data_IF_393463081060
#
_entry.id   IF_393463081060
#
_cell.length_a   1.000
_cell.length_b   1.000
_cell.length_c   1.000
_cell.angle_alpha   90.00
_cell.angle_beta   90.00
_cell.angle_gamma   90.00
#
_symmetry.space_group_name_H-M   'P 1'
#
loop_
_entity.id
_entity.type
_entity.pdbx_description
1 polymer ?
#
# COMPACT_ATOMS: atom_id res chain seq x y z
N UNK A 1 -24.48 29.45 -46.39
CA UNK A 1 -25.92 30.88 -46.57
C UNK A 1 -26.59 30.35 -44.97
N UNK A 2 -26.07 31.53 -44.74
CA UNK A 2 -27.55 31.97 -43.52
C UNK A 2 -27.06 31.60 -42.25
N UNK A 3 -26.69 32.34 -41.26
CA UNK A 3 -26.90 33.54 -40.76
C UNK A 3 -28.44 33.54 -39.40
N UNK A 4 -28.34 33.91 -38.56
CA UNK A 4 -27.73 34.75 -37.73
C UNK A 4 -28.19 34.62 -36.06
N UNK A 5 -27.65 34.81 -34.97
CA UNK A 5 -27.69 35.94 -34.01
C UNK A 5 -28.37 36.09 -33.37
N UNK A 6 -28.39 36.38 -31.95
CA UNK A 6 -28.78 37.74 -30.91
C UNK A 6 -28.77 36.96 -29.15
N UNK A 7 -27.64 37.37 -28.78
CA UNK A 7 -27.78 38.78 -28.35
C UNK A 7 -28.94 39.17 -26.74
N UNK A 8 -28.32 39.29 -25.71
CA UNK A 8 -29.25 40.33 -24.76
C UNK A 8 -29.88 39.31 -23.54
N UNK A 9 -29.78 40.24 -22.46
CA UNK A 9 -28.98 41.37 -22.21
C UNK A 9 -29.18 41.20 -20.46
N UNK A 10 -28.25 41.64 -20.18
CA UNK A 10 -27.80 42.64 -18.91
C UNK A 10 -29.57 42.78 -17.21
N UNK A 11 -28.66 43.01 -16.31
CA UNK A 11 -29.03 43.81 -15.13
C UNK A 11 -29.49 42.93 -14.36
N UNK A 12 -29.68 43.03 -12.94
CA UNK A 12 -29.22 44.12 -12.12
C UNK A 12 -28.45 43.83 -10.36
N UNK A 13 -27.93 44.34 -10.01
CA UNK A 13 -27.46 44.76 -8.71
C UNK A 13 -28.44 44.68 -7.56
N UNK A 14 -28.31 43.79 -6.32
CA UNK A 14 -28.33 44.65 -4.95
C UNK A 14 -27.74 44.13 -4.02
N UNK A 15 -27.28 45.15 -3.64
CA UNK A 15 -26.51 45.33 -2.32
C UNK A 15 -27.73 45.33 -0.89
N UNK A 16 -27.48 45.16 -0.05
CA UNK A 16 -27.97 45.39 0.94
C UNK A 16 -26.70 44.88 2.51
N UNK A 17 -26.26 46.11 2.98
CA UNK A 17 -25.86 45.45 4.22
C UNK A 17 -26.57 45.88 5.26
N UNK A 18 -26.62 44.91 6.59
CA UNK A 18 -27.27 45.75 7.70
C UNK A 18 -25.84 44.76 9.18
N UNK A 19 -25.37 45.95 9.25
CA UNK A 19 -24.30 45.69 10.40
C UNK A 19 -25.57 45.67 11.86
N UNK A 20 -24.72 44.76 12.62
CA UNK A 20 -25.57 44.52 13.68
C UNK A 20 -24.21 43.87 14.75
N UNK A 21 -23.76 45.20 15.72
CA UNK A 21 -22.95 44.58 16.98
C UNK A 21 -23.76 44.49 18.02
N UNK A 22 -23.35 43.22 18.51
CA UNK A 22 -23.26 43.22 20.36
C UNK A 22 -22.02 42.64 20.81
N UNK A 23 -21.27 43.35 21.71
CA UNK A 23 -20.16 43.12 22.55
C UNK A 23 -21.47 42.23 23.89
N UNK A 24 -20.51 41.12 24.63
CA UNK A 24 -20.96 41.14 25.95
C UNK A 24 -19.69 40.35 26.50
N UNK A 25 -18.54 41.78 27.67
CA UNK A 25 -17.82 41.16 28.30
C UNK A 25 -17.89 39.97 29.35
N UNK A 26 -17.12 39.07 29.51
CA UNK A 26 -16.92 38.11 30.64
C UNK A 26 -15.87 37.68 31.18
N UNK A 27 -14.98 38.40 32.37
CA UNK A 27 -13.45 38.22 32.46
C UNK A 27 -12.84 37.08 32.52
N UNK A 28 -11.82 36.12 32.35
CA UNK A 28 -10.20 36.64 33.58
C UNK A 28 -10.53 34.46 33.49
N UNK A 29 -9.38 34.11 32.70
CA UNK A 29 -8.23 33.40 33.73
C UNK A 29 -7.30 33.02 32.53
N UNK A 30 -6.21 33.88 32.23
CA UNK A 30 -4.88 33.19 32.32
C UNK A 30 -4.00 31.61 32.61
N UNK A 31 -4.30 30.81 31.58
CA UNK A 31 -2.80 29.62 31.79
C UNK A 31 -1.96 29.67 30.37
N UNK A 32 -0.98 29.99 30.95
CA UNK A 32 0.08 29.96 30.30
C UNK A 32 0.77 28.76 29.74
N UNK A 33 0.21 28.79 28.84
CA UNK A 33 0.71 27.00 28.41
C UNK A 33 1.82 27.29 27.16
N UNK A 34 2.79 27.17 27.16
CA UNK A 34 3.72 26.85 26.39
C UNK A 34 3.88 26.54 25.15
N UNK A 35 4.07 26.87 24.10
CA UNK A 35 4.02 26.49 22.45
C UNK A 35 5.46 25.90 22.51
N UNK A 36 5.58 24.48 22.70
CA UNK A 36 6.45 23.89 21.58
C UNK A 36 6.39 23.67 20.31
N UNK A 37 7.28 23.71 19.56
CA UNK A 37 7.13 23.29 18.21
C UNK A 37 7.46 21.85 17.90
N UNK A 38 6.59 20.74 18.19
CA UNK A 38 6.76 19.06 18.03
C UNK A 38 6.00 18.02 17.89
N UNK A 39 5.45 18.67 16.13
CA UNK A 39 4.50 17.91 15.97
C UNK A 39 5.40 16.80 15.01
N UNK A 40 6.14 15.87 15.37
CA UNK A 40 6.64 15.02 14.94
C UNK A 40 5.76 13.96 14.47
N UNK A 41 4.98 13.40 13.79
CA UNK A 41 4.20 12.62 13.45
C UNK A 41 4.89 11.45 13.50
N UNK A 42 4.50 10.89 14.58
CA UNK A 42 4.82 9.37 14.85
C UNK A 42 3.74 8.72 14.17
N UNK A 43 4.32 8.47 12.57
CA UNK A 43 3.81 7.37 11.82
C UNK A 43 3.94 6.33 12.68
N UNK A 44 3.14 5.38 13.45
CA UNK A 44 3.30 4.11 14.20
C UNK A 44 2.65 3.35 13.26
N UNK A 45 3.53 2.19 13.66
CA UNK A 45 3.84 1.31 12.28
C UNK A 45 3.00 0.77 12.22
N UNK A 46 1.57 1.16 12.77
CA UNK A 46 0.76 0.03 12.55
C UNK A 46 -0.22 0.18 11.31
N UNK A 47 0.32 0.85 10.58
CA UNK A 47 -0.50 1.50 9.09
C UNK A 47 0.44 1.13 8.06
N UNK A 48 0.90 0.25 8.08
CA UNK A 48 1.79 -0.87 7.10
C UNK A 48 1.02 -1.46 6.53
N UNK A 49 0.67 -0.94 5.45
CA UNK A 49 -0.03 -2.54 4.18
C UNK A 49 0.61 -2.23 2.99
N UNK A 50 0.11 -3.89 2.59
CA UNK A 50 0.52 -4.45 1.34
C UNK A 50 -0.80 -3.71 0.54
N UNK A 51 0.02 -3.26 -0.72
CA UNK A 51 -0.97 -3.41 -2.11
C UNK A 51 -0.32 -4.09 -3.35
N UNK A 52 -0.77 -3.74 -4.53
CA UNK A 52 0.19 -4.24 -5.68
C UNK A 52 0.94 -3.62 -6.01
N UNK A 53 0.92 -2.24 -5.65
CA UNK A 53 2.00 -1.06 -5.36
C UNK A 53 2.92 -1.27 -4.88
N UNK A 54 3.09 -1.99 -3.63
CA UNK A 54 3.91 -2.07 -2.51
C UNK A 54 3.69 -2.22 -1.35
N UNK A 55 4.51 -1.56 -0.56
CA UNK A 55 4.39 -1.58 1.15
C UNK A 55 5.01 -0.86 1.42
N UNK A 56 4.43 0.72 2.20
CA UNK A 56 4.66 1.84 2.28
C UNK A 56 5.32 3.17 1.17
N UNK A 57 6.71 3.04 1.51
CA UNK A 57 7.41 3.62 0.71
C UNK A 57 8.18 2.56 -0.67
N UNK A 58 8.49 1.06 -0.21
CA UNK A 58 8.75 0.77 -0.92
C UNK A 58 7.96 0.44 -2.37
N UNK A 59 8.55 0.07 -3.37
CA UNK A 59 7.26 0.20 -4.60
C UNK A 59 7.72 -0.95 -5.58
N UNK A 60 6.60 -1.63 -5.74
CA UNK A 60 7.25 -2.16 -7.15
C UNK A 60 7.58 -1.51 -8.14
N UNK A 61 8.76 -2.10 -9.04
CA UNK A 61 9.19 -1.42 -10.16
C UNK A 61 10.73 -0.72 -9.79
N UNK A 62 10.28 -0.08 -8.02
CA UNK A 62 11.65 1.11 -7.70
C UNK A 62 13.40 0.22 -8.03
N UNK A 63 14.36 1.18 -8.31
CA UNK A 63 15.26 0.35 -8.26
C UNK A 63 15.80 -0.16 -7.05
N UNK A 64 16.82 -1.10 -6.32
CA UNK A 64 17.21 -1.43 -5.73
C UNK A 64 17.80 -0.18 -4.16
N UNK A 65 18.95 0.43 -5.54
CA UNK A 65 19.68 1.33 -5.44
C UNK A 65 18.73 2.50 -4.65
N UNK A 66 17.98 3.02 -4.58
CA UNK A 66 16.76 4.01 -4.43
C UNK A 66 16.52 3.71 -3.19
N UNK A 67 15.93 2.00 -2.92
CA UNK A 67 15.32 2.07 -1.65
C UNK A 67 16.25 1.73 -0.61
N UNK A 68 17.50 1.22 -1.03
CA UNK A 68 18.47 1.34 -0.55
C UNK A 68 19.49 2.59 0.18
N UNK A 69 19.41 3.84 -0.83
CA UNK A 69 19.61 5.12 -0.58
C UNK A 69 18.88 5.90 0.68
N UNK A 70 17.60 5.33 0.47
CA UNK A 70 15.94 5.91 1.39
C UNK A 70 16.28 4.94 2.87
N UNK A 71 17.51 4.20 2.76
CA UNK A 71 17.47 3.42 4.05
C UNK A 71 16.08 2.16 4.32
N UNK A 72 15.42 1.76 3.52
CA UNK A 72 14.44 1.23 3.54
C UNK A 72 14.61 -0.27 2.90
N UNK A 73 15.66 -0.67 2.66
CA UNK A 73 16.10 -2.33 2.57
C UNK A 73 17.84 -2.50 2.66
N UNK A 74 18.39 -3.26 3.50
CA UNK A 74 19.95 -3.30 3.30
C UNK A 74 20.53 -3.26 1.76
N UNK A 75 21.57 -2.84 1.97
CA UNK A 75 22.38 -3.19 0.43
C UNK A 75 23.08 -4.53 1.12
N UNK A 76 22.85 -5.35 -0.39
CA UNK A 76 23.32 -7.17 -0.53
C UNK A 76 24.58 -6.97 -1.34
N UNK A 77 25.85 -6.58 -0.95
CA UNK A 77 27.01 -6.92 -1.88
C UNK A 77 26.85 -7.70 -2.25
N UNK A 78 26.94 -9.16 -2.01
CA UNK A 78 27.03 -10.72 -2.54
C UNK A 78 25.35 -11.15 -3.16
N UNK A 79 24.72 -10.04 -3.49
CA UNK A 79 23.56 -10.32 -4.60
C UNK A 79 23.51 -11.48 -6.02
N UNK A 80 23.16 -12.35 -6.08
CA UNK A 80 22.64 -12.25 -7.48
C UNK A 80 22.44 -11.41 -8.68
N UNK A 81 22.65 -10.67 -9.25
CA UNK A 81 22.34 -9.49 -10.27
C UNK A 81 20.90 -9.93 -10.92
N UNK A 82 20.97 -11.03 -11.16
CA UNK A 82 19.75 -11.62 -11.98
C UNK A 82 18.75 -11.64 -10.91
N UNK A 83 18.75 -12.29 -9.66
CA UNK A 83 17.76 -12.29 -8.90
C UNK A 83 18.24 -12.58 -7.23
N UNK A 84 17.88 -12.26 -6.67
CA UNK A 84 18.11 -12.26 -5.54
C UNK A 84 16.99 -11.82 -3.98
N UNK A 85 17.21 -12.25 -3.05
CA UNK A 85 15.95 -11.51 -2.03
C UNK A 85 17.02 -10.62 -1.23
N UNK A 86 15.83 -9.16 -0.96
CA UNK A 86 16.60 -8.14 0.19
C UNK A 86 15.89 -7.84 1.05
N UNK A 87 16.57 -7.50 2.43
CA UNK A 87 15.35 -7.56 3.37
C UNK A 87 15.64 -6.29 4.22
N UNK A 88 14.94 -5.91 4.85
CA UNK A 88 14.38 -4.20 5.52
C UNK A 88 15.62 -3.89 5.98
N UNK A 89 16.33 -2.93 6.19
CA UNK A 89 16.66 -2.14 6.78
C UNK A 89 16.54 -2.15 8.48
N UNK A 90 17.40 -1.91 9.15
CA UNK A 90 17.37 -1.67 10.54
C UNK A 90 17.39 -0.20 10.83
N UNK A 91 15.84 -0.77 11.57
CA UNK A 91 15.03 1.27 11.73
C UNK A 91 14.62 2.15 10.85
N UNK A 92 14.02 0.89 9.47
CA UNK A 92 13.22 1.05 8.13
C UNK A 92 11.52 1.36 8.97
N UNK A 93 11.29 0.94 9.82
CA UNK A 93 10.14 0.96 10.74
C UNK A 93 8.68 -0.10 9.95
N UNK A 94 9.89 -1.20 9.03
CA UNK A 94 8.98 -1.99 8.52
C UNK A 94 9.14 -3.70 9.62
N UNK A 95 8.19 -4.49 9.37
CA UNK A 95 8.26 -5.15 10.32
C UNK A 95 8.99 -6.01 10.24
N UNK A 96 9.61 -7.76 11.11
CA UNK A 96 10.07 -8.62 10.62
C UNK A 96 8.72 -9.02 9.66
N UNK A 97 9.99 -10.51 9.01
CA UNK A 97 9.11 -11.69 8.03
C UNK A 97 8.68 -10.81 6.87
N UNK A 98 8.96 -9.57 6.59
CA UNK A 98 9.34 -9.22 5.23
C UNK A 98 10.39 -9.10 4.34
N UNK A 99 10.16 -9.72 3.10
CA UNK A 99 11.90 -9.45 2.43
C UNK A 99 11.13 -8.91 1.08
N UNK A 100 12.19 -8.39 0.04
CA UNK A 100 12.11 -7.76 -1.78
C UNK A 100 12.65 -8.74 -2.12
N UNK A 101 11.84 -9.62 -3.19
CA UNK A 101 12.55 -10.03 -4.71
C UNK A 101 13.12 -8.94 -5.71
N UNK A 102 14.48 -9.26 -5.64
CA UNK A 102 14.87 -7.86 -6.80
C UNK A 102 15.48 -9.05 -8.12
N UNK A 103 14.97 -8.74 -9.07
CA UNK A 103 15.69 -8.67 -10.51
C UNK A 103 15.71 -7.94 -11.54
N UNK A 104 17.31 -7.92 -11.57
CA UNK A 104 17.86 -7.13 -12.33
C UNK A 104 18.00 -5.69 -11.67
N UNK A 105 17.90 -5.41 -10.69
CA UNK A 105 17.79 -4.23 -10.02
C UNK A 105 16.57 -3.57 -10.02
N UNK A 106 15.56 -4.26 -10.04
CA UNK A 106 14.60 -3.89 -9.71
C UNK A 106 13.95 -4.54 -8.71
N UNK A 107 13.04 -3.69 -7.95
CA UNK A 107 12.03 -4.62 -6.91
C UNK A 107 10.57 -5.10 -7.76
N UNK A 108 10.57 -6.68 -7.65
CA UNK A 108 9.66 -6.90 -8.40
C UNK A 108 8.37 -7.78 -7.67
N UNK A 109 8.65 -7.49 -6.72
CA UNK A 109 7.81 -8.79 -5.42
C UNK A 109 8.40 -7.97 -3.90
N UNK A 110 7.31 -7.99 -3.20
CA UNK A 110 7.46 -8.02 -1.89
C UNK A 110 6.74 -9.49 -1.19
N UNK A 111 7.30 -9.88 -0.21
CA UNK A 111 7.07 -11.11 0.41
C UNK A 111 6.51 -11.01 2.18
N UNK A 112 5.64 -11.73 2.25
CA UNK A 112 5.45 -11.27 3.84
C UNK A 112 4.99 -12.68 4.22
N UNK A 113 5.65 -13.24 5.01
CA UNK A 113 6.07 -15.16 5.27
C UNK A 113 5.71 -15.23 6.41
N UNK A 114 5.82 -14.15 7.97
CA UNK A 114 5.56 -13.68 9.20
C UNK A 114 4.92 -12.27 9.66
N UNK A 115 4.56 -12.35 10.80
CA UNK A 115 4.19 -11.04 11.28
C UNK A 115 2.76 -10.49 11.21
N UNK A 116 2.63 -9.15 11.47
CA UNK A 116 1.80 -8.71 11.45
C UNK A 116 0.97 -7.61 10.16
N UNK A 117 1.68 -7.59 9.17
CA UNK A 117 1.54 -7.00 8.14
C UNK A 117 -0.07 -7.08 7.53
N UNK A 118 -0.84 -6.51 6.90
CA UNK A 118 -2.50 -6.69 6.53
C UNK A 118 -2.00 -6.42 4.88
N UNK A 119 -2.83 -7.04 4.18
CA UNK A 119 -2.91 -6.06 3.03
C UNK A 119 -3.82 -4.90 3.39
N UNK A 120 -4.05 -3.75 2.26
CA UNK A 120 -5.04 -2.83 2.13
C UNK A 120 -6.00 -2.70 2.44
N UNK A 121 -6.98 -3.76 2.43
CA UNK A 121 -8.10 -4.44 2.19
C UNK A 121 -8.31 -5.25 3.60
N UNK A 122 -7.10 -5.35 4.10
CA UNK A 122 -7.02 -6.02 5.86
C UNK A 122 -7.22 -7.60 6.05
N UNK A 123 -6.27 -8.03 4.47
CA UNK A 123 -5.90 -9.60 4.65
C UNK A 123 -4.83 -10.04 5.42
N UNK A 124 -4.44 -10.78 6.02
CA UNK A 124 -3.36 -11.31 6.92
C UNK A 124 -2.60 -12.73 7.07
N UNK A 125 -1.85 -13.27 7.47
CA UNK A 125 -1.70 -14.28 7.69
C UNK A 125 -2.69 -15.02 8.71
N UNK A 126 -2.65 -16.28 8.47
CA UNK A 126 -4.12 -16.92 9.52
C UNK A 126 -5.68 -16.56 9.41
N UNK A 127 -5.97 -15.94 7.86
CA UNK A 127 -7.05 -15.32 7.50
C UNK A 127 -7.43 -16.79 6.80
N UNK A 128 -8.67 -17.40 6.76
CA UNK A 128 -9.03 -18.53 6.35
C UNK A 128 -9.21 -18.03 4.64
N UNK A 129 -8.67 -19.01 3.71
CA UNK A 129 -9.44 -18.80 2.16
C UNK A 129 -11.14 -17.88 2.36
N UNK A 130 -12.52 -18.33 2.54
CA UNK A 130 -13.60 -17.80 2.62
C UNK A 130 -13.21 -16.47 3.42
N UNK A 131 -12.61 -16.20 4.06
CA UNK A 131 -11.96 -14.89 4.56
C UNK A 131 -11.70 -14.07 3.12
N UNK A 132 -10.60 -14.20 2.97
CA UNK A 132 -9.93 -14.15 1.10
C UNK A 132 -10.99 -13.68 0.18
N UNK A 133 -12.04 -14.80 0.03
CA UNK A 133 -13.08 -14.95 -1.09
C UNK A 133 -14.00 -14.11 -0.63
N UNK A 134 -14.11 -13.28 1.03
CA UNK A 134 -15.35 -12.06 0.71
C UNK A 134 -14.60 -11.20 0.82
N UNK A 135 -13.13 -10.81 1.03
CA UNK A 135 -12.57 -9.39 0.82
C UNK A 135 -12.69 -9.29 -0.44
N UNK A 136 -11.80 -9.83 -1.31
CA UNK A 136 -11.82 -9.97 -3.10
C UNK A 136 -12.72 -10.14 -4.09
N UNK A 137 -13.68 -11.31 -3.25
CA UNK A 137 -15.10 -11.21 -4.37
C UNK A 137 -14.69 -12.12 -5.81
N UNK A 138 -14.81 -11.59 -7.00
CA UNK A 138 -14.29 -12.14 -8.19
C UNK A 138 -13.57 -12.10 -8.35
N UNK A 139 -12.69 -11.45 -8.34
CA UNK A 139 -11.26 -11.18 -8.42
C UNK A 139 -10.15 -12.38 -8.15
N UNK A 140 -10.76 -13.23 -7.27
CA UNK A 140 -9.89 -14.03 -7.00
C UNK A 140 -10.10 -15.41 -7.66
N UNK A 141 -8.50 -15.64 -8.33
CA UNK A 141 -8.50 -16.85 -8.56
C UNK A 141 -7.93 -18.32 -7.83
N UNK A 142 -8.24 -19.37 -7.98
CA UNK A 142 -7.73 -20.11 -7.11
C UNK A 142 -6.95 -21.74 -7.61
N UNK A 143 -6.04 -21.52 -7.43
CA UNK A 143 -5.46 -22.30 -8.06
C UNK A 143 -5.05 -23.59 -7.05
N UNK A 144 -4.77 -25.14 -6.96
CA UNK A 144 -4.18 -26.16 -6.16
C UNK A 144 -2.67 -25.39 -5.88
N UNK A 145 -2.12 -25.97 -4.83
CA UNK A 145 -0.22 -25.45 -4.14
C UNK A 145 0.35 -26.43 -4.79
N UNK A 146 1.11 -26.54 -5.27
CA UNK A 146 2.22 -27.37 -6.30
C UNK A 146 2.88 -28.25 -5.08
N UNK A 147 3.21 -27.84 -3.90
CA UNK A 147 3.70 -28.84 -2.66
C UNK A 147 3.32 -29.28 -1.49
N UNK A 148 2.24 -28.28 -1.25
CA UNK A 148 1.27 -28.29 0.04
C UNK A 148 0.25 -29.57 -0.33
N UNK A 149 -0.41 -30.55 0.12
CA UNK A 149 -1.70 -31.14 -0.11
C UNK A 149 -2.73 -30.26 0.76
N UNK A 150 -3.86 -29.84 -0.29
CA UNK A 150 -5.17 -29.45 0.59
C UNK A 150 -4.97 -27.56 0.77
N UNK A 151 -3.53 -27.48 0.54
CA UNK A 151 -3.36 -25.74 0.14
C UNK A 151 -3.45 -24.90 -1.20
N UNK A 152 -3.60 -24.07 -1.26
CA UNK A 152 -3.85 -22.85 -2.89
C UNK A 152 -3.44 -21.82 -2.66
N UNK A 153 -3.16 -21.85 -4.19
CA UNK A 153 -2.48 -20.20 -4.43
C UNK A 153 -3.74 -19.89 -4.92
N UNK A 154 -4.00 -18.48 -4.14
CA UNK A 154 -5.38 -17.38 -3.97
C UNK A 154 -4.76 -16.23 -5.09
N UNK A 155 -4.82 -15.96 -6.17
CA UNK A 155 -4.14 -14.76 -6.96
C UNK A 155 -5.97 -13.36 -7.24
N UNK A 156 -4.96 -12.13 -6.62
CA UNK A 156 -6.19 -11.44 -6.76
C UNK A 156 -5.35 -10.63 -8.00
N UNK A 157 -5.92 -10.40 -9.02
CA UNK A 157 -5.70 -9.30 -10.02
C UNK A 157 -6.38 -8.16 -10.02
N UNK A 158 -7.55 -7.85 -9.35
CA UNK A 158 -8.13 -6.37 -9.33
C UNK A 158 -7.73 -5.44 -10.03
N UNK A 159 -7.91 -4.14 -10.14
CA UNK A 159 -7.77 -2.77 -10.79
C UNK A 159 -6.31 -2.54 -11.22
N UNK A 160 -5.65 -3.43 -10.75
CA UNK A 160 -3.97 -3.23 -11.14
C UNK A 160 -3.69 -4.58 -12.15
N UNK A 161 -4.44 -5.20 -12.44
CA UNK A 161 -4.40 -6.39 -13.66
C UNK A 161 -3.70 -5.70 -14.73
N UNK A 162 -4.41 -4.28 -15.46
CA UNK A 162 -4.22 -3.84 -16.80
C UNK A 162 -2.49 -3.29 -16.13
N UNK A 163 -2.04 -3.21 -14.98
CA UNK A 163 -0.86 -2.75 -15.00
C UNK A 163 0.44 -3.68 -14.81
N UNK A 164 -0.10 -4.89 -14.83
CA UNK A 164 0.49 -6.42 -14.99
C UNK A 164 0.82 -6.92 -13.32
N UNK A 165 0.26 -6.32 -12.48
CA UNK A 165 0.37 -6.62 -10.93
C UNK A 165 -0.49 -7.43 -9.86
N UNK A 166 0.00 -8.16 -8.95
CA UNK A 166 -1.17 -9.24 -8.46
C UNK A 166 -0.93 -9.35 -6.82
N UNK A 167 -1.62 -9.55 -5.97
CA UNK A 167 -1.44 -9.95 -4.85
C UNK A 167 -1.50 -11.97 -5.22
N UNK A 168 -0.55 -12.29 -4.37
CA UNK A 168 -0.92 -13.95 -4.03
C UNK A 168 -0.81 -14.24 -2.89
N UNK A 169 -2.13 -15.26 -2.13
CA UNK A 169 -2.19 -16.12 -0.89
C UNK A 169 -1.65 -17.40 -1.23
N UNK A 170 -0.38 -18.03 -0.42
CA UNK A 170 -0.66 -19.68 -0.47
C UNK A 170 -1.07 -19.74 1.00
N UNK A 171 -1.48 -20.78 0.79
CA UNK A 171 -2.70 -21.35 1.96
C UNK A 171 -2.19 -22.74 2.14
N UNK A 172 -1.97 -22.99 3.69
CA UNK A 172 -1.96 -24.60 4.38
C UNK A 172 -3.33 -24.75 5.04
N UNK A 173 -3.91 -26.02 4.59
CA UNK A 173 -5.12 -26.34 5.04
C UNK A 173 -6.06 -25.04 5.07
N UNK A 174 -6.58 -24.76 3.97
CA UNK A 174 -7.34 -23.54 4.30
C UNK A 174 -7.12 -22.36 4.63
N UNK A 175 -5.84 -22.17 5.50
CA UNK A 175 -5.47 -20.59 6.22
C UNK A 175 -4.11 -20.25 5.64
N UNK A 176 -4.69 -18.86 4.98
CA UNK A 176 -3.02 -18.26 4.70
C UNK A 176 -1.82 -18.44 5.49
N UNK A 177 -0.69 -18.74 4.82
CA UNK A 177 0.47 -19.09 5.33
C UNK A 177 1.72 -17.74 5.07
N UNK A 178 0.93 -17.57 4.30
CA UNK A 178 1.75 -16.47 3.45
C UNK A 178 1.47 -15.64 2.28
N UNK A 179 2.05 -14.47 1.88
CA UNK A 179 1.04 -13.82 1.12
C UNK A 179 2.32 -12.91 0.42
N UNK A 180 1.88 -12.22 -0.91
CA UNK A 180 3.06 -11.41 -1.52
C UNK A 180 2.32 -10.37 -2.47
N UNK A 181 3.20 -9.71 -2.81
CA UNK A 181 2.20 -8.67 -4.14
C UNK A 181 3.82 -8.22 -5.00
N UNK A 182 3.74 -8.30 -6.13
CA UNK A 182 4.48 -8.05 -7.34
C UNK A 182 3.68 -7.95 -9.08
N UNK A 183 4.67 -7.80 -9.15
CA UNK A 183 4.46 -7.61 -10.99
C UNK A 183 4.33 -8.77 -11.01
N UNK A 184 3.63 -9.54 -12.50
CA UNK A 184 3.48 -10.77 -13.54
C UNK A 184 5.07 -10.59 -14.14
N UNK A 185 5.51 -11.88 -14.32
CA UNK A 185 5.04 -12.94 -13.74
C UNK A 185 5.81 -13.66 -12.58
N UNK A 186 6.25 -12.34 -11.60
CA UNK A 186 7.24 -12.90 -10.97
C UNK A 186 6.51 -12.97 -9.65
N UNK A 187 5.63 -12.43 -9.35
CA UNK A 187 4.43 -12.29 -8.21
C UNK A 187 3.59 -14.33 -7.64
N UNK A 188 3.96 -15.12 -9.30
CA UNK A 188 3.87 -16.19 -9.40
C UNK A 188 4.64 -17.28 -9.47
N UNK A 189 6.28 -16.83 -9.46
CA UNK A 189 6.93 -17.68 -9.58
C UNK A 189 7.18 -18.04 -8.04
N UNK A 190 6.89 -19.50 -7.78
CA UNK A 190 6.47 -20.38 -6.73
C UNK A 190 7.69 -20.55 -5.76
N UNK A 191 8.85 -20.84 -6.79
CA UNK A 191 10.00 -21.34 -6.16
C UNK A 191 11.24 -19.83 -6.03
N UNK A 192 10.38 -18.43 -6.19
CA UNK A 192 11.14 -17.79 -5.98
C UNK A 192 12.81 -17.25 -6.83
N UNK A 193 13.74 -17.01 -6.48
CA UNK A 193 15.05 -16.46 -7.19
C UNK A 193 15.29 -18.54 -7.57
N UNK A 194 14.96 -19.03 -7.57
CA UNK A 194 15.69 -21.13 -7.85
C UNK A 194 15.51 -21.03 -8.92
#
# INVERSE_FOLDING_TARGET
>A
MNRQRTTGLLATIVLLASLGSACSKGDDKAVKGRNGPNGAAHDTVSDLSLNEDGLGQIQIGMNLDDAVNMGLLNENPTMNKQCDYVFPAVGAGIPEGVSAMVVRGKIVRIDVDTGTVTTEDGAKIGDTEDRIKSIYGNDVTIEPHTLIDGGHYMTVLGDSASAGKALVFETEGQHVARFRAGRLPEVKWVSGCS
#
